data_IF_907821233811
#
_entry.id   IF_907821233811
#
_cell.length_a   1.000
_cell.length_b   1.000
_cell.length_c   1.000
_cell.angle_alpha   90.00
_cell.angle_beta   90.00
_cell.angle_gamma   90.00
#
_symmetry.space_group_name_H-M   'P 1'
#
loop_
_entity.id
_entity.type
_entity.pdbx_description
1 polymer ?
#
# COMPACT_ATOMS: atom_id res chain seq x y z
N UNK A 1 -11.24 -18.14 -4.63
CA UNK A 1 -10.30 -17.42 -4.53
C UNK A 1 -10.53 -15.70 -4.05
N UNK A 2 -10.21 -15.09 -3.38
CA UNK A 2 -10.24 -13.69 -2.68
C UNK A 2 -9.12 -13.12 -3.73
N UNK A 3 -9.79 -11.66 -4.25
CA UNK A 3 -9.15 -10.75 -5.00
C UNK A 3 -9.46 -9.29 -3.96
N UNK A 4 -8.57 -8.34 -3.64
CA UNK A 4 -8.29 -7.22 -2.88
C UNK A 4 -8.10 -6.27 -3.84
N UNK A 5 -8.10 -5.48 -4.55
CA UNK A 5 -8.61 -3.87 -4.85
C UNK A 5 -7.62 -2.49 -4.28
N UNK A 6 -6.81 -1.98 -4.39
CA UNK A 6 -6.68 -0.74 -3.94
C UNK A 6 -5.97 -0.12 -5.30
N UNK A 7 -7.33 0.96 -4.94
CA UNK A 7 -7.28 1.90 -6.49
C UNK A 7 -5.87 3.24 -5.98
N UNK A 8 -5.39 3.70 -4.24
CA UNK A 8 -4.99 4.13 -3.84
C UNK A 8 -3.99 3.76 -2.82
N UNK A 9 -2.97 2.59 -3.50
CA UNK A 9 -1.56 2.53 -2.61
C UNK A 9 -0.61 3.47 -2.23
N UNK A 10 -0.04 2.77 -1.01
CA UNK A 10 1.01 3.74 -0.33
C UNK A 10 2.02 2.64 -0.25
N UNK A 11 3.29 3.93 0.34
CA UNK A 11 4.39 2.98 1.24
C UNK A 11 4.16 3.91 2.50
N UNK A 12 3.67 3.28 3.23
CA UNK A 12 3.73 3.90 4.97
C UNK A 12 4.63 3.31 5.76
N UNK A 13 5.27 5.08 5.68
CA UNK A 13 6.71 5.06 6.96
C UNK A 13 6.34 5.34 8.00
N UNK A 14 6.49 4.71 8.86
CA UNK A 14 6.27 5.08 10.25
C UNK A 14 7.93 5.26 11.09
N UNK A 15 7.88 6.66 11.53
CA UNK A 15 9.22 7.23 12.02
C UNK A 15 9.05 7.26 13.61
N UNK A 16 10.17 6.96 14.54
CA UNK A 16 9.85 7.00 15.52
C UNK A 16 10.91 8.10 16.23
N UNK A 17 10.60 9.19 17.12
CA UNK A 17 11.29 10.35 17.84
C UNK A 17 11.50 9.98 19.40
N UNK A 18 12.74 10.38 19.59
CA UNK A 18 12.42 10.75 21.38
C UNK A 18 11.31 12.03 21.68
N UNK A 19 11.71 12.77 21.11
CA UNK A 19 10.79 14.54 20.76
C UNK A 19 10.56 14.46 19.77
N UNK A 20 9.05 15.04 19.20
CA UNK A 20 8.74 15.83 18.17
C UNK A 20 8.38 17.19 17.95
N UNK A 21 8.60 18.39 17.86
CA UNK A 21 8.30 19.67 18.04
C UNK A 21 8.28 20.45 16.68
N UNK A 22 6.99 20.94 16.31
CA UNK A 22 7.23 21.90 14.92
C UNK A 22 7.82 23.42 15.30
N UNK A 23 8.61 23.12 13.99
CA UNK A 23 9.64 24.41 13.38
C UNK A 23 11.37 23.70 14.30
N UNK A 24 11.35 22.67 14.52
CA UNK A 24 12.88 22.01 14.37
C UNK A 24 13.15 20.85 13.69
N UNK A 25 14.73 20.48 14.10
CA UNK A 25 14.71 19.24 13.35
C UNK A 25 15.30 18.19 14.21
N UNK A 26 14.41 16.78 13.30
CA UNK A 26 14.94 15.83 14.50
C UNK A 26 14.88 15.02 13.64
N UNK A 27 15.79 13.57 14.01
CA UNK A 27 16.39 12.59 13.47
C UNK A 27 15.39 11.57 14.28
N UNK A 28 14.62 10.55 13.37
CA UNK A 28 14.17 9.14 13.75
C UNK A 28 15.40 8.23 14.44
N UNK A 29 14.82 7.76 15.48
CA UNK A 29 15.87 6.79 15.99
C UNK A 29 15.12 5.84 15.33
N UNK A 30 14.40 5.21 14.85
CA UNK A 30 14.18 3.83 13.93
C UNK A 30 12.98 4.57 12.92
N UNK A 31 12.90 4.06 11.89
CA UNK A 31 12.39 3.79 10.43
C UNK A 31 11.50 2.67 10.35
N UNK A 32 10.28 2.36 10.04
CA UNK A 32 10.21 1.57 9.29
C UNK A 32 9.06 1.60 7.70
N UNK A 33 9.27 0.83 6.52
CA UNK A 33 8.43 1.04 5.90
C UNK A 33 7.67 0.04 5.08
N UNK A 34 6.19 -0.03 4.86
CA UNK A 34 5.02 -1.31 4.65
C UNK A 34 4.59 -0.80 3.47
N UNK A 35 4.30 -1.79 3.29
CA UNK A 35 3.17 -1.58 1.77
C UNK A 35 1.82 -0.95 2.18
N UNK A 36 0.75 -0.30 1.65
CA UNK A 36 -0.05 0.20 2.38
C UNK A 36 -1.61 0.76 1.35
N UNK A 37 -2.91 0.24 2.06
CA UNK A 37 -3.75 0.63 1.36
C UNK A 37 -4.88 -0.38 2.23
N UNK A 38 -5.94 0.22 1.72
CA UNK A 38 -7.03 -0.78 2.37
C UNK A 38 -7.30 -1.88 2.16
N UNK A 39 -7.02 -2.47 0.30
CA UNK A 39 -7.34 -3.58 -0.09
C UNK A 39 -6.02 -4.46 0.30
N UNK A 40 -5.09 -3.69 0.42
CA UNK A 40 -3.60 -4.62 0.80
C UNK A 40 -3.93 -4.66 2.11
N UNK A 41 -4.22 -4.47 3.18
CA UNK A 41 -4.45 -4.30 4.76
C UNK A 41 -5.35 -5.67 4.62
N UNK A 42 -6.46 -5.67 3.84
CA UNK A 42 -6.89 -6.70 4.04
C UNK A 42 -6.51 -7.92 4.09
N UNK A 43 -5.50 -7.90 2.89
CA UNK A 43 -4.92 -9.06 2.25
C UNK A 43 -3.96 -9.46 3.18
N UNK A 44 -3.30 -8.92 3.96
CA UNK A 44 -2.01 -9.13 5.04
C UNK A 44 -3.04 -9.65 6.24
N UNK A 45 -4.19 -9.07 6.19
CA UNK A 45 -5.13 -9.63 7.69
C UNK A 45 -5.93 -11.23 7.34
N UNK A 46 -6.11 -10.95 6.05
CA UNK A 46 -6.59 -12.61 5.26
C UNK A 46 -4.99 -13.85 5.83
N UNK A 47 -4.09 -13.28 5.20
CA UNK A 47 -2.78 -13.63 5.05
C UNK A 47 -2.41 -14.17 6.39
N UNK A 48 -2.65 -13.42 7.93
CA UNK A 48 -2.59 -13.50 9.51
C UNK A 48 -3.94 -14.57 9.61
N UNK A 49 -4.74 -14.83 9.08
CA UNK A 49 -5.87 -15.78 9.22
C UNK A 49 -5.63 -17.25 8.41
N UNK A 50 -4.30 -17.54 7.90
CA UNK A 50 -3.86 -18.29 6.49
C UNK A 50 -4.66 -18.96 5.41
N UNK A 51 -5.37 -17.76 5.23
CA UNK A 51 -6.18 -17.09 3.84
C UNK A 51 -5.79 -16.43 2.80
N UNK A 52 -4.76 -17.12 1.67
CA UNK A 52 -4.76 -17.07 0.56
C UNK A 52 -5.31 -15.57 -0.19
N UNK A 53 -4.70 -14.86 -0.89
CA UNK A 53 -5.39 -13.60 -1.36
C UNK A 53 -4.73 -13.33 -2.59
N UNK A 54 -5.12 -12.61 -3.42
CA UNK A 54 -4.35 -11.97 -4.25
C UNK A 54 -4.67 -10.02 -4.34
N UNK A 55 -3.70 -9.08 -4.71
CA UNK A 55 -3.86 -8.09 -4.17
C UNK A 55 -3.33 -7.09 -5.64
N UNK A 56 -4.29 -6.25 -6.03
CA UNK A 56 -4.09 -5.69 -7.63
C UNK A 56 -3.97 -4.40 -6.92
N UNK A 57 -3.22 -3.39 -7.60
CA UNK A 57 -2.90 -2.07 -7.39
C UNK A 57 -1.86 -1.42 -8.42
N UNK A 58 -2.53 -0.34 -8.80
CA UNK A 58 -1.27 0.79 -9.71
C UNK A 58 -0.34 1.07 -8.87
N UNK A 59 0.89 1.20 -9.53
CA UNK A 59 2.05 0.91 -9.59
C UNK A 59 3.03 1.42 -10.58
N UNK A 60 3.78 2.45 -10.90
CA UNK A 60 4.65 3.04 -11.52
C UNK A 60 5.83 1.72 -12.02
N UNK A 61 6.95 1.84 -12.63
CA UNK A 61 7.63 0.65 -12.47
C UNK A 61 8.52 -0.08 -11.46
N UNK A 62 8.73 1.45 -11.31
CA UNK A 62 9.98 1.27 -9.88
C UNK A 62 9.46 1.07 -8.58
N UNK A 63 8.29 1.89 -8.04
CA UNK A 63 7.43 1.68 -7.24
C UNK A 63 7.24 0.03 -7.19
N UNK A 64 6.29 -0.30 -8.55
CA UNK A 64 6.08 -1.69 -8.31
C UNK A 64 6.76 -2.82 -7.96
N UNK A 65 8.30 -2.32 -8.25
CA UNK A 65 9.54 -3.21 -7.65
C UNK A 65 9.45 -3.21 -5.91
N UNK A 66 9.36 -1.83 -5.74
CA UNK A 66 9.54 -2.00 -3.90
C UNK A 66 7.93 -2.46 -3.57
N UNK A 67 7.31 -1.90 -3.84
CA UNK A 67 5.69 -2.71 -3.22
C UNK A 67 5.70 -4.04 -3.53
N UNK A 68 6.19 -5.09 -3.80
CA UNK A 68 6.12 -6.14 -4.61
C UNK A 68 7.50 -6.73 -3.79
N UNK A 69 8.31 -6.00 -3.41
CA UNK A 69 9.27 -6.46 -2.32
C UNK A 69 8.80 -6.78 -0.94
N UNK A 70 8.03 -5.12 -0.44
CA UNK A 70 7.49 -5.70 0.81
C UNK A 70 6.34 -6.36 0.75
N UNK A 71 5.60 -6.63 -0.03
CA UNK A 71 4.52 -7.70 -0.29
C UNK A 71 5.36 -9.09 -0.09
N UNK A 72 6.13 -9.54 -0.73
CA UNK A 72 6.54 -11.07 -0.96
C UNK A 72 7.12 -11.74 -0.13
N UNK A 73 7.31 -10.96 1.32
CA UNK A 73 7.68 -11.54 2.44
C UNK A 73 6.32 -12.14 3.37
N UNK A 74 5.04 -12.08 2.60
CA UNK A 74 3.48 -11.83 3.10
C UNK A 74 3.45 -13.07 2.32
N UNK A 75 3.32 -14.58 3.54
CA UNK A 75 2.97 -15.74 2.93
C UNK A 75 1.33 -16.09 2.72
N UNK A 76 1.34 -16.44 1.47
CA UNK A 76 -0.08 -16.57 1.07
C UNK A 76 -0.66 -15.23 0.48
N UNK A 77 0.28 -14.22 0.23
CA UNK A 77 -0.19 -12.80 -0.90
C UNK A 77 0.57 -13.21 -2.02
N UNK A 78 -0.62 -12.87 -2.85
CA UNK A 78 -0.12 -12.61 -4.36
C UNK A 78 0.11 -10.98 -5.12
N UNK A 79 0.64 -10.30 -5.39
CA UNK A 79 0.58 -8.68 -5.58
C UNK A 79 0.61 -8.61 -7.21
N UNK A 80 -0.21 -8.48 -8.17
CA UNK A 80 -0.65 -8.13 -9.09
C UNK A 80 -0.36 -6.30 -9.34
N UNK A 81 0.46 -5.84 -9.93
CA UNK A 81 0.60 -4.74 -10.11
C UNK A 81 0.48 -4.22 -11.61
N UNK A 82 -0.77 -3.32 -11.71
CA UNK A 82 -0.78 -2.68 -12.97
C UNK A 82 0.05 -1.51 -13.01
N UNK A 83 0.91 -1.09 -14.49
CA UNK A 83 1.43 -0.42 -14.74
C UNK A 83 0.74 1.17 -15.06
N UNK A 84 0.46 2.10 -14.63
CA UNK A 84 -0.13 3.16 -15.06
C UNK A 84 0.40 4.28 -15.36
N UNK A 85 1.79 4.27 -15.08
CA UNK A 85 2.80 4.95 -14.82
C UNK A 85 2.78 6.25 -14.02
N UNK A 86 1.70 5.89 -12.48
CA UNK A 86 1.93 6.75 -11.62
C UNK A 86 2.83 6.66 -10.94
N UNK A 87 3.07 7.38 -9.67
CA UNK A 87 3.79 7.12 -8.24
C UNK A 87 3.22 6.90 -7.31
N UNK A 88 3.39 5.82 -6.85
CA UNK A 88 2.84 5.56 -5.22
C UNK A 88 3.03 6.48 -4.56
N UNK A 89 1.99 6.93 -3.69
CA UNK A 89 2.04 8.39 -2.67
C UNK A 89 2.65 7.73 -1.27
N UNK A 90 3.33 8.45 -0.22
CA UNK A 90 3.99 8.13 0.57
C UNK A 90 2.90 8.81 1.95
N UNK A 91 3.00 7.96 2.70
CA UNK A 91 2.37 8.35 4.05
C UNK A 91 2.97 8.17 5.30
N UNK A 92 3.38 9.44 5.66
CA UNK A 92 4.43 9.58 7.05
C UNK A 92 4.07 9.58 8.32
N UNK A 93 4.07 8.44 9.22
CA UNK A 93 3.39 8.37 10.68
C UNK A 93 4.34 8.77 11.82
N UNK A 94 4.46 9.98 12.16
CA UNK A 94 5.47 10.03 13.13
C UNK A 94 4.94 9.97 14.97
N UNK A 95 5.77 8.93 15.36
CA UNK A 95 5.19 8.62 17.16
C UNK A 95 6.25 9.35 17.70
N UNK A 96 6.05 9.90 18.85
CA UNK A 96 6.84 10.27 19.54
C UNK A 96 7.43 9.17 20.91
N UNK A 97 8.18 9.81 21.77
CA UNK A 97 8.22 8.58 22.80
C UNK A 97 7.27 8.55 23.95
N UNK A 98 6.17 9.84 23.91
CA UNK A 98 4.88 9.48 24.72
C UNK A 98 3.86 8.76 24.24
N UNK A 99 4.28 7.99 22.78
CA UNK A 99 3.00 7.25 21.98
C UNK A 99 2.36 8.36 21.35
N UNK A 100 2.16 9.59 21.25
CA UNK A 100 1.44 10.62 20.45
C UNK A 100 1.52 9.84 18.71
N UNK A 101 0.53 9.86 18.01
CA UNK A 101 1.01 9.80 16.59
C UNK A 101 0.58 10.78 15.62
N UNK A 102 1.47 11.53 14.78
CA UNK A 102 0.88 12.35 13.30
C UNK A 102 1.09 11.79 12.59
N UNK A 103 0.02 11.87 11.47
CA UNK A 103 -0.31 11.41 10.46
C UNK A 103 0.13 12.30 9.12
N UNK A 104 0.95 12.29 8.51
CA UNK A 104 1.21 12.79 6.91
C UNK A 104 1.39 12.78 6.17
N UNK A 105 0.05 12.59 5.00
CA UNK A 105 -0.40 11.80 4.29
C UNK A 105 -0.33 12.52 2.72
N UNK A 106 -0.01 12.07 1.73
CA UNK A 106 -0.05 12.39 0.46
C UNK A 106 -1.36 12.24 -0.23
N UNK A 107 -1.83 13.27 -0.91
CA UNK A 107 -3.20 12.73 -1.58
C UNK A 107 -3.34 11.61 -2.80
N UNK A 108 -1.59 11.07 -3.40
CA UNK A 108 -2.08 10.24 -4.50
C UNK A 108 -2.29 10.91 -5.61
N UNK A 109 -1.73 9.88 -6.83
CA UNK A 109 -2.02 10.50 -8.23
C UNK A 109 -3.38 10.48 -8.48
N UNK A 110 -3.74 11.19 -9.42
CA UNK A 110 -5.24 11.20 -9.87
C UNK A 110 -4.80 10.08 -11.52
N UNK A 111 -5.56 9.33 -11.60
CA UNK A 111 -5.82 8.77 -12.86
C UNK A 111 -6.78 9.31 -14.17
N UNK A 112 -6.23 9.83 -15.76
CA UNK A 112 -6.49 9.47 -16.39
C UNK A 112 -7.53 8.24 -16.79
N UNK A 113 -8.56 8.52 -18.07
CA UNK A 113 -9.24 7.58 -18.26
C UNK A 113 -8.44 6.28 -18.68
N UNK A 114 -7.00 6.53 -19.35
CA UNK A 114 -6.70 5.67 -20.11
C UNK A 114 -6.07 4.62 -18.73
N UNK A 115 -5.64 5.12 -17.74
CA UNK A 115 -5.27 4.27 -16.18
C UNK A 115 -6.30 3.76 -15.58
N UNK A 116 -7.40 4.60 -15.69
CA UNK A 116 -8.68 3.94 -14.84
C UNK A 116 -9.27 2.83 -15.76
N UNK A 117 -9.41 2.96 -16.78
CA UNK A 117 -9.51 1.72 -17.93
C UNK A 117 -8.72 -0.01 -18.01
N UNK A 118 -7.74 0.53 -17.59
CA UNK A 118 -6.38 -0.50 -17.52
C UNK A 118 -6.28 -1.20 -16.15
N UNK A 119 -6.62 -0.26 -15.07
CA UNK A 119 -6.81 -0.53 -13.90
C UNK A 119 -8.34 -1.38 -14.10
N UNK A 120 -9.00 -1.22 -14.32
CA UNK A 120 -10.74 -1.96 -14.29
C UNK A 120 -10.69 -3.10 -15.14
N UNK A 121 -9.81 -3.29 -16.27
CA UNK A 121 -9.62 -4.19 -17.29
C UNK A 121 -8.83 -5.49 -16.65
N UNK A 122 -7.42 -4.87 -15.52
CA UNK A 122 -6.79 -5.79 -14.88
C UNK A 122 -7.58 -6.50 -13.85
N UNK A 123 -8.66 -5.47 -13.05
CA UNK A 123 -9.21 -6.18 -12.11
C UNK A 123 -10.54 -7.32 -12.42
N UNK A 124 -10.75 -6.87 -13.62
CA UNK A 124 -11.76 -7.95 -14.32
C UNK A 124 -11.03 -9.12 -14.44
N UNK A 125 -10.32 -8.89 -15.41
CA UNK A 125 -9.62 -10.54 -15.45
C UNK A 125 -8.77 -11.22 -14.28
N UNK A 126 -8.32 -10.14 -12.91
CA UNK A 126 -8.13 -10.82 -11.97
C UNK A 126 -8.66 -11.18 -11.13
N UNK A 127 -9.94 -11.08 -11.31
CA UNK A 127 -11.83 -11.10 -10.41
C UNK A 127 -12.34 -12.82 -11.46
N UNK A 128 -12.03 -12.72 -12.74
CA UNK A 128 -12.86 -13.91 -13.55
C UNK A 128 -13.11 -15.01 -12.64
N UNK A 129 -12.27 -15.36 -11.91
CA UNK A 129 -12.44 -16.90 -11.29
C UNK A 129 -12.59 -16.58 -9.79
N UNK A 130 -12.60 -15.02 -9.37
CA UNK A 130 -12.50 -14.90 -7.70
C UNK A 130 -14.23 -15.57 -7.09
N UNK A 131 -13.74 -15.50 -5.89
CA UNK A 131 -15.55 -16.05 -5.45
C UNK A 131 -16.03 -14.62 -4.85
N UNK A 132 -14.75 -13.91 -4.14
CA UNK A 132 -14.99 -12.48 -3.27
C UNK A 132 -14.12 -11.39 -4.01
N UNK A 133 -14.57 -10.33 -4.32
CA UNK A 133 -13.63 -9.09 -4.69
C UNK A 133 -14.38 -8.04 -3.48
N UNK A 134 -12.88 -7.52 -2.87
CA UNK A 134 -12.86 -6.64 -1.92
C UNK A 134 -12.30 -5.60 -1.99
N UNK A 135 -12.69 -3.81 -2.22
CA UNK A 135 -12.05 -2.67 -2.49
C UNK A 135 -12.52 -1.85 -1.51
#
# INVERSE_FOLDING_TARGET
MIVTVTPNPSFDRTMHFDSFEVGMVHRATEVTVEAGGKGINVSRALALGGIASTSVFPAGPDDANAMRSLLGEVEGLTSLTVDTGTPVRTNVTVIDAEGRTTKLNEAGAEFGQGELDQLLASVAEATSEAEWLVG
#
